data_IF_813989453149
#
_entry.id   IF_813989453149
#
_cell.length_a   1.000
_cell.length_b   1.000
_cell.length_c   1.000
_cell.angle_alpha   90.00
_cell.angle_beta   90.00
_cell.angle_gamma   90.00
#
_symmetry.space_group_name_H-M   'P 1'
#
loop_
_entity.id
_entity.type
_entity.pdbx_description
1 polymer ?
#
# COMPACT_ATOMS: atom_id res chain seq x y z
N UNK A 1 -8.77 -4.12 -4.95
CA UNK A 1 -7.88 -3.43 -4.12
C UNK A 1 -6.73 -2.78 -5.27
N UNK A 2 -6.68 -1.87 -4.54
CA UNK A 2 -5.60 -1.00 -5.04
C UNK A 2 -4.29 -0.71 -4.08
N UNK A 3 -2.96 -0.46 -4.59
CA UNK A 3 -2.03 -1.02 -3.40
C UNK A 3 -0.94 0.40 -4.39
N UNK A 4 -0.71 1.26 -3.80
CA UNK A 4 0.35 2.67 -4.27
C UNK A 4 1.58 1.43 -3.42
N UNK A 5 2.42 1.24 -4.48
CA UNK A 5 3.97 0.50 -3.69
C UNK A 5 4.96 2.06 -3.92
N UNK A 6 5.90 2.43 -2.46
CA UNK A 6 6.72 3.17 -2.89
C UNK A 6 8.07 2.87 -2.14
N UNK A 7 9.00 3.02 -2.90
CA UNK A 7 10.43 2.33 -2.18
C UNK A 7 10.73 3.63 -1.10
N UNK A 8 11.49 3.89 0.02
CA UNK A 8 11.92 4.14 1.05
C UNK A 8 12.95 4.04 1.83
N UNK A 9 14.39 5.29 2.14
CA UNK A 9 15.00 5.35 2.94
C UNK A 9 14.70 5.51 4.16
N UNK A 10 13.55 5.87 4.54
CA UNK A 10 12.51 5.97 5.65
C UNK A 10 11.43 6.45 5.21
N UNK A 11 10.40 6.42 6.29
CA UNK A 11 8.86 6.56 5.99
C UNK A 11 8.16 6.23 7.56
N UNK A 12 7.88 7.46 7.89
CA UNK A 12 6.48 7.66 9.19
C UNK A 12 5.29 8.19 8.92
N UNK A 13 4.23 7.93 9.85
CA UNK A 13 3.02 8.33 9.86
C UNK A 13 3.01 9.30 11.46
N UNK A 14 2.26 10.28 11.13
CA UNK A 14 2.21 11.39 12.46
C UNK A 14 0.96 11.48 11.87
N UNK A 15 0.48 11.53 13.67
CA UNK A 15 -1.12 12.11 13.94
C UNK A 15 -1.21 13.07 15.34
N UNK A 16 -1.62 14.55 14.54
CA UNK A 16 -1.34 15.60 15.67
C UNK A 16 0.01 16.07 16.28
N UNK A 17 0.89 15.54 15.60
CA UNK A 17 2.70 15.76 15.59
C UNK A 17 2.86 14.69 16.96
N UNK A 18 2.31 13.67 17.13
CA UNK A 18 2.64 12.80 17.74
C UNK A 18 3.11 11.12 16.09
N UNK A 19 3.91 10.86 16.09
CA UNK A 19 4.09 9.50 15.39
C UNK A 19 3.85 8.87 15.97
N UNK A 20 2.94 7.98 15.00
CA UNK A 20 1.77 6.97 15.39
C UNK A 20 2.93 5.36 14.69
N UNK A 21 3.51 5.56 14.01
CA UNK A 21 4.29 4.32 13.21
C UNK A 21 5.63 4.76 12.41
N UNK A 22 6.59 4.23 12.04
CA UNK A 22 8.09 4.67 11.23
C UNK A 22 8.69 3.53 11.29
N UNK A 23 9.56 3.25 9.88
CA UNK A 23 10.14 2.73 9.02
C UNK A 23 11.34 3.35 9.04
N UNK A 24 12.17 2.27 8.96
CA UNK A 24 13.54 2.39 8.08
C UNK A 24 13.69 2.11 6.34
N UNK A 25 14.67 1.82 6.11
CA UNK A 25 14.51 1.28 4.91
C UNK A 25 13.33 0.34 3.92
N UNK A 26 12.66 0.46 3.46
CA UNK A 26 12.18 -0.26 2.64
C UNK A 26 10.56 0.41 1.85
N UNK A 27 9.42 -0.55 2.36
CA UNK A 27 8.41 0.08 0.99
C UNK A 27 7.15 0.77 1.80
N UNK A 28 6.89 2.25 1.65
CA UNK A 28 5.50 2.55 1.98
C UNK A 28 4.48 2.38 1.31
N UNK A 29 3.25 1.46 1.64
CA UNK A 29 2.13 1.36 0.84
C UNK A 29 0.95 1.72 1.39
N UNK A 30 0.16 2.37 0.44
CA UNK A 30 -1.12 2.85 0.25
C UNK A 30 -2.10 2.02 -0.20
N UNK A 31 -3.12 1.52 0.89
CA UNK A 31 -4.07 0.44 0.54
C UNK A 31 -5.33 0.88 0.48
N UNK A 32 -6.10 0.70 -1.03
CA UNK A 32 -7.74 1.16 -1.05
C UNK A 32 -8.42 -0.35 -1.06
N UNK A 33 -9.09 -0.67 -0.61
CA UNK A 33 -9.92 -1.90 -0.19
C UNK A 33 -11.47 -1.39 -1.36
N UNK A 34 -11.68 -2.16 -2.60
CA UNK A 34 -13.06 -2.00 -3.06
C UNK A 34 -13.93 -2.76 -2.52
N UNK A 35 -15.42 -2.59 -2.78
CA UNK A 35 -15.99 -3.26 -2.33
C UNK A 35 -15.96 -4.81 -3.16
N UNK A 36 -16.20 -5.92 -2.27
CA UNK A 36 -16.13 -6.92 -3.16
C UNK A 36 -15.04 -7.87 -2.73
N UNK A 37 -13.90 -7.19 -2.42
CA UNK A 37 -12.48 -7.41 -2.26
C UNK A 37 -12.57 -8.90 -1.20
N UNK A 38 -12.18 -9.80 -1.55
CA UNK A 38 -11.98 -10.96 -0.79
C UNK A 38 -10.96 -11.61 -0.13
N UNK A 39 -10.41 -12.90 0.51
CA UNK A 39 -9.32 -12.87 1.01
C UNK A 39 -8.09 -13.24 0.03
N UNK A 40 -9.05 -13.61 -0.88
CA UNK A 40 -8.13 -14.25 -2.12
C UNK A 40 -7.00 -12.93 -3.14
N UNK A 41 -8.07 -12.04 -2.88
CA UNK A 41 -7.33 -10.88 -3.39
C UNK A 41 -6.21 -10.37 -2.25
N UNK A 42 -6.72 -10.25 -1.22
CA UNK A 42 -5.53 -9.78 -0.32
C UNK A 42 -4.48 -10.17 0.12
N UNK A 43 -4.14 -11.87 -0.36
CA UNK A 43 -3.60 -12.75 -0.76
C UNK A 43 -2.22 -12.81 -1.71
N UNK A 44 -3.42 -12.49 -3.44
CA UNK A 44 -2.31 -12.06 -4.38
C UNK A 44 -1.61 -10.81 -4.00
N UNK A 45 -2.50 -9.65 -3.33
CA UNK A 45 -1.27 -8.76 -3.16
C UNK A 45 -0.07 -8.44 -2.14
N UNK A 46 -0.51 -9.21 -1.17
CA UNK A 46 0.46 -9.37 -0.40
C UNK A 46 1.78 -10.30 -1.06
N UNK A 47 1.29 -11.34 -1.99
CA UNK A 47 2.39 -12.51 -2.43
C UNK A 47 3.01 -11.40 -3.59
N UNK A 48 2.67 -10.88 -4.39
CA UNK A 48 2.90 -9.97 -5.20
C UNK A 48 3.97 -8.69 -4.90
N UNK A 49 3.83 -8.32 -3.94
CA UNK A 49 4.07 -6.80 -2.87
C UNK A 49 5.58 -7.82 -2.76
N UNK A 50 5.11 -8.51 -1.56
CA UNK A 50 6.45 -9.41 -1.35
C UNK A 50 7.43 -9.49 -2.46
N UNK A 51 7.26 -10.44 -3.47
CA UNK A 51 7.88 -10.47 -4.37
C UNK A 51 8.35 -9.90 -5.37
N UNK A 52 8.19 -8.44 -5.58
CA UNK A 52 8.30 -7.32 -6.37
C UNK A 52 9.88 -7.38 -6.46
N UNK A 53 10.61 -7.25 -7.64
CA UNK A 53 11.72 -6.89 -7.81
C UNK A 53 12.47 -5.85 -8.27
N UNK A 54 11.90 -4.88 -7.04
CA UNK A 54 12.03 -3.48 -7.34
C UNK A 54 12.98 -2.78 -6.51
N UNK A 55 13.97 -3.22 -5.61
CA UNK A 55 15.37 -2.59 -5.14
C UNK A 55 16.55 -3.42 -6.18
N UNK A 56 17.24 -2.43 -6.03
CA UNK A 56 18.70 -2.44 -6.44
C UNK A 56 19.52 -3.14 -6.23
N UNK A 57 20.02 -4.31 -7.19
CA UNK A 57 21.08 -5.62 -6.61
C UNK A 57 22.59 -4.58 -6.88
N UNK A 58 23.50 -5.47 -6.80
CA UNK A 58 24.87 -4.99 -6.67
C UNK A 58 25.43 -4.12 -8.10
N UNK A 59 24.52 -4.45 -9.18
CA UNK A 59 24.91 -4.21 -10.73
C UNK A 59 23.95 -2.44 -10.89
N UNK A 60 22.92 -2.05 -9.95
CA UNK A 60 22.50 -0.57 -9.86
C UNK A 60 21.09 -1.11 -10.43
N UNK A 61 20.53 -2.60 -10.85
CA UNK A 61 19.40 -2.85 -11.48
C UNK A 61 18.71 -3.62 -10.22
N UNK A 62 16.87 -3.52 -10.87
CA UNK A 62 16.22 -3.01 -9.81
C UNK A 62 16.39 -4.83 -10.35
N UNK A 63 16.35 -5.81 -9.04
CA UNK A 63 16.06 -7.35 -9.01
C UNK A 63 15.81 -7.62 -7.89
N UNK A 64 16.12 -7.13 -6.69
CA UNK A 64 15.81 -8.08 -5.55
C UNK A 64 14.17 -7.02 -5.00
N UNK A 65 13.66 -8.15 -4.22
CA UNK A 65 12.22 -8.19 -3.55
C UNK A 65 12.88 -7.49 -2.01
N UNK A 66 11.60 -7.20 -1.68
CA UNK A 66 11.75 -6.79 -0.09
C UNK A 66 12.21 -8.02 0.88
N UNK A 67 11.71 -9.23 0.11
CA UNK A 67 12.29 -10.09 1.21
C UNK A 67 13.52 -10.79 1.34
N UNK A 68 14.42 -10.45 -0.03
CA UNK A 68 15.91 -10.36 -0.12
C UNK A 68 16.66 -9.33 0.63
N UNK A 69 16.01 -7.89 0.62
CA UNK A 69 16.54 -6.82 1.53
C UNK A 69 16.27 -6.93 2.78
N UNK A 70 15.40 -7.51 3.39
CA UNK A 70 14.71 -7.33 4.74
C UNK A 70 14.60 -6.51 5.34
N UNK A 71 13.68 -5.29 4.10
CA UNK A 71 13.21 -4.28 4.77
C UNK A 71 11.96 -4.18 5.01
N UNK A 72 11.38 -3.00 5.81
CA UNK A 72 10.46 -3.24 6.34
C UNK A 72 9.15 -2.21 5.83
N UNK A 73 8.04 -2.64 6.08
CA UNK A 73 6.69 -2.51 5.25
C UNK A 73 5.99 -0.81 6.44
N UNK A 74 6.09 0.12 5.83
CA UNK A 74 4.62 0.92 6.26
C UNK A 74 3.31 0.80 5.38
N UNK A 75 2.41 0.07 6.38
CA UNK A 75 1.40 -0.19 5.43
C UNK A 75 -0.42 1.35 5.62
N UNK A 76 -0.22 1.94 4.98
CA UNK A 76 -1.39 3.22 5.40
C UNK A 76 -2.78 2.78 4.40
N UNK A 77 -3.60 3.17 5.29
CA UNK A 77 -4.89 2.53 4.28
C UNK A 77 -5.70 3.82 3.87
N UNK A 78 -5.93 4.15 2.55
CA UNK A 78 -5.80 5.11 2.07
C UNK A 78 -7.51 4.87 0.73
N UNK A 79 -8.51 5.27 0.93
CA UNK A 79 -9.60 4.65 0.61
C UNK A 79 -9.91 5.87 -0.66
N UNK A 80 -9.53 6.78 -0.27
CA UNK A 80 -9.41 7.96 -1.81
C UNK A 80 -8.75 6.84 -2.83
N UNK A 81 -7.64 6.28 -3.12
CA UNK A 81 -7.61 5.28 -4.11
C UNK A 81 -8.60 4.99 -5.11
N UNK A 82 -9.44 4.28 -4.04
CA UNK A 82 -10.94 3.94 -4.91
C UNK A 82 -11.27 5.38 -5.67
N UNK A 83 -11.37 6.60 -5.41
CA UNK A 83 -12.02 7.40 -6.34
C UNK A 83 -12.11 7.37 -7.98
N UNK A 84 -13.26 7.64 -7.98
CA UNK A 84 -13.24 7.85 -9.78
C UNK A 84 -14.05 8.91 -10.04
N UNK A 85 -13.39 9.50 -10.89
CA UNK A 85 -13.03 10.96 -11.82
C UNK A 85 -13.36 10.98 -13.38
N UNK A 86 -14.20 10.16 -13.77
CA UNK A 86 -14.51 9.91 -15.20
C UNK A 86 -15.48 10.79 -15.20
N UNK A 87 -16.81 11.21 -14.19
CA UNK A 87 -18.17 11.84 -14.46
C UNK A 87 -17.74 13.23 -13.37
N UNK A 88 -17.94 14.38 -14.29
CA UNK A 88 -17.88 15.79 -13.65
C UNK A 88 -16.09 15.87 -12.83
N UNK A 89 -16.47 17.02 -11.77
CA UNK A 89 -15.08 17.48 -11.49
C UNK A 89 -15.45 16.93 -9.49
N UNK A 90 -16.33 16.25 -9.09
CA UNK A 90 -15.81 15.93 -7.65
C UNK A 90 -15.95 14.10 -8.26
N UNK A 91 -14.88 13.79 -6.60
CA UNK A 91 -14.56 12.27 -7.57
C UNK A 91 -15.58 11.68 -6.63
N UNK A 92 -16.17 10.38 -7.32
CA UNK A 92 -16.82 9.33 -6.22
C UNK A 92 -16.35 8.06 -5.48
N UNK A 93 -16.39 7.71 -4.67
CA UNK A 93 -15.90 6.90 -3.48
C UNK A 93 -16.98 5.43 -4.02
N UNK A 94 -17.73 5.75 -4.06
CA UNK A 94 -19.29 4.22 -4.49
C UNK A 94 -18.51 3.12 -4.31
N UNK A 95 -17.48 2.78 -5.09
CA UNK A 95 -16.16 1.82 -5.30
C UNK A 95 -15.74 1.10 -4.10
N UNK A 96 -15.84 2.49 -2.95
CA UNK A 96 -14.56 1.98 -1.63
C UNK A 96 -15.38 1.25 -0.60
N UNK A 97 -14.87 0.18 0.13
CA UNK A 97 -15.75 -0.30 1.18
C UNK A 97 -15.66 0.19 2.10
N UNK A 98 -16.52 0.07 2.88
CA UNK A 98 -17.13 0.70 4.08
C UNK A 98 -16.12 0.50 4.92
N UNK A 99 -15.38 2.07 5.87
CA UNK A 99 -14.47 1.75 7.18
C UNK A 99 -14.40 0.44 8.02
N UNK A 100 -15.53 0.38 7.98
CA UNK A 100 -16.18 -0.67 9.12
C UNK A 100 -15.43 -2.60 8.69
N UNK A 101 -15.95 -2.81 7.42
CA UNK A 101 -15.21 -3.68 6.41
C UNK A 101 -13.76 -3.94 5.86
N UNK A 102 -13.26 -2.54 5.77
CA UNK A 102 -12.09 -2.03 5.05
C UNK A 102 -10.69 -2.31 6.52
N UNK A 103 -11.80 -2.00 7.32
CA UNK A 103 -10.65 -1.95 8.41
C UNK A 103 -10.12 -3.23 8.95
N UNK A 104 -11.21 -4.56 8.50
CA UNK A 104 -11.00 -5.82 8.73
C UNK A 104 -10.11 -6.48 8.40
N UNK A 105 -9.62 -5.82 6.81
CA UNK A 105 -9.13 -6.55 5.50
C UNK A 105 -7.82 -6.15 5.49
N UNK A 106 -7.49 -4.63 5.91
CA UNK A 106 -6.67 -4.09 6.29
C UNK A 106 -5.18 -3.99 7.34
#
# INVERSE_FOLDING_TARGET
>A
MITIAQRCSSAKVSVNKTIVSEIKSGLLLLVGVHIGDKQIDIKKTVDKISNLRIFSDENGKMNLSILDTKGSLLVVSQFTLCGDIKKGRRPSFVNAESPKLSLKIY
#
